data_IF_841058177681
#
_entry.id   IF_841058177681
#
_cell.length_a   1.000
_cell.length_b   1.000
_cell.length_c   1.000
_cell.angle_alpha   90.00
_cell.angle_beta   90.00
_cell.angle_gamma   90.00
#
_symmetry.space_group_name_H-M   'P 1'
#
loop_
_entity.id
_entity.type
_entity.pdbx_description
1 polymer ?
#
# COMPACT_ATOMS: atom_id res chain seq x y z
N UNK A 1 29.03 24.69 45.88
CA UNK A 1 28.66 24.28 44.75
C UNK A 1 27.21 24.34 44.09
N UNK A 2 27.19 25.10 43.09
CA UNK A 2 25.57 25.05 42.45
C UNK A 2 25.75 24.08 41.30
N UNK A 3 25.11 22.70 41.66
CA UNK A 3 24.75 21.70 40.59
C UNK A 3 24.31 22.21 39.07
N UNK A 4 24.73 22.08 37.89
CA UNK A 4 24.15 21.96 36.88
C UNK A 4 23.38 21.04 36.44
N UNK A 5 22.19 21.16 36.79
CA UNK A 5 21.49 20.05 36.52
C UNK A 5 21.29 20.55 34.60
N UNK A 6 21.69 19.69 33.69
CA UNK A 6 21.64 20.04 32.69
C UNK A 6 19.82 19.20 32.19
N UNK A 7 18.97 20.55 31.79
CA UNK A 7 17.48 19.92 31.44
C UNK A 7 17.92 19.62 30.05
N UNK A 8 18.10 18.20 29.34
CA UNK A 8 18.03 18.01 28.15
C UNK A 8 16.59 17.76 27.90
N UNK A 9 16.47 18.35 26.61
CA UNK A 9 14.82 18.19 26.52
C UNK A 9 14.66 16.81 25.24
N UNK A 10 14.09 15.79 26.03
CA UNK A 10 13.84 14.67 24.88
C UNK A 10 13.30 15.35 24.50
N UNK A 11 12.79 15.80 23.24
CA UNK A 11 11.95 16.13 22.13
C UNK A 11 11.50 14.37 21.54
N UNK A 12 9.86 14.43 21.97
CA UNK A 12 9.22 13.70 21.46
C UNK A 12 9.58 12.83 19.99
N UNK A 13 10.53 12.02 19.87
CA UNK A 13 9.79 11.32 18.87
C UNK A 13 8.52 10.58 18.82
N UNK A 14 7.47 11.43 17.83
CA UNK A 14 6.21 11.20 17.76
C UNK A 14 6.02 9.79 16.53
N UNK A 15 5.95 8.81 16.87
CA UNK A 15 5.35 8.01 15.76
C UNK A 15 4.85 8.46 13.97
N UNK A 16 5.38 8.80 13.54
CA UNK A 16 4.58 9.15 12.55
C UNK A 16 3.56 8.32 12.07
N UNK A 17 4.03 6.81 12.05
CA UNK A 17 3.28 5.87 11.77
C UNK A 17 1.78 5.40 12.68
N UNK A 18 1.32 6.28 13.38
CA UNK A 18 -0.17 6.44 13.86
C UNK A 18 -1.13 6.59 12.82
N UNK A 19 -1.11 7.29 11.79
CA UNK A 19 -1.81 7.41 10.47
C UNK A 19 -2.32 6.13 10.03
N UNK A 20 -1.59 5.68 9.42
CA UNK A 20 -1.02 4.67 8.16
C UNK A 20 -1.72 3.53 9.19
N UNK A 21 -1.89 3.50 10.25
CA UNK A 21 -2.66 2.01 11.08
C UNK A 21 -3.64 2.14 11.51
N UNK A 22 -4.80 3.59 11.16
CA UNK A 22 -6.22 3.48 11.10
C UNK A 22 -6.60 3.54 10.16
N UNK A 23 -6.10 3.88 8.79
CA UNK A 23 -6.42 3.47 7.94
C UNK A 23 -7.00 2.44 7.40
N UNK A 24 -5.97 1.29 7.38
CA UNK A 24 -6.78 0.07 6.98
C UNK A 24 -7.14 -0.64 8.19
N UNK A 25 -7.64 -0.21 9.24
CA UNK A 25 -8.56 -0.65 10.39
C UNK A 25 -10.17 -0.03 9.51
N UNK A 26 -10.34 0.87 8.89
CA UNK A 26 -11.21 1.65 8.69
C UNK A 26 -11.66 1.08 6.95
N UNK A 27 -11.05 0.69 6.43
CA UNK A 27 -11.21 -0.17 5.38
C UNK A 27 -12.79 -1.23 5.44
N UNK A 28 -13.54 -0.94 4.62
CA UNK A 28 -14.37 -1.96 4.83
C UNK A 28 -15.14 -2.87 4.27
N UNK A 29 -14.09 -3.07 2.71
CA UNK A 29 -14.10 -4.23 2.11
C UNK A 29 -12.70 -4.92 2.58
N UNK A 30 -13.13 -6.01 3.01
CA UNK A 30 -12.65 -7.47 3.51
C UNK A 30 -11.36 -7.94 2.76
N UNK A 31 -11.06 -7.74 1.64
CA UNK A 31 -10.22 -8.18 1.16
C UNK A 31 -9.06 -7.32 0.69
N UNK A 32 -9.60 -5.99 0.36
CA UNK A 32 -8.66 -4.64 0.53
C UNK A 32 -7.97 -4.39 2.10
N UNK A 33 -9.23 -4.72 2.88
CA UNK A 33 -8.40 -4.44 4.34
C UNK A 33 -7.33 -5.32 4.60
N UNK A 34 -8.05 -7.01 3.92
CA UNK A 34 -6.95 -7.85 4.59
C UNK A 34 -5.34 -7.79 3.64
N UNK A 35 -5.67 -6.95 2.34
CA UNK A 35 -4.40 -6.82 1.62
C UNK A 35 -3.45 -5.77 2.40
N UNK A 36 -4.40 -4.89 2.87
CA UNK A 36 -3.59 -3.49 3.58
C UNK A 36 -2.81 -3.95 4.90
N UNK A 37 -3.35 -4.97 5.54
CA UNK A 37 -2.78 -5.79 6.93
C UNK A 37 -1.61 -6.28 6.18
N UNK A 38 -1.67 -6.85 5.28
CA UNK A 38 -0.78 -8.37 4.46
C UNK A 38 0.52 -7.17 4.17
N UNK A 39 0.68 -6.43 3.41
CA UNK A 39 1.74 -5.22 3.14
C UNK A 39 2.17 -4.41 3.88
N UNK A 40 1.48 -4.36 5.18
CA UNK A 40 2.07 -3.85 6.27
C UNK A 40 3.22 -3.97 7.42
N UNK A 41 2.39 -5.71 7.28
CA UNK A 41 3.01 -6.96 8.23
C UNK A 41 4.21 -7.27 7.28
N UNK A 42 4.01 -7.37 5.97
CA UNK A 42 4.94 -7.79 4.87
C UNK A 42 5.09 -9.49 5.02
N UNK A 43 4.16 -9.84 5.35
CA UNK A 43 3.86 -11.39 5.42
C UNK A 43 2.62 -11.73 4.37
N UNK A 44 3.53 -12.72 3.17
CA UNK A 44 3.05 -13.64 1.84
C UNK A 44 1.51 -13.99 2.76
N UNK A 45 1.86 -14.88 3.63
CA UNK A 45 0.76 -15.71 4.21
C UNK A 45 -0.30 -15.32 4.64
N UNK A 46 -0.05 -14.37 5.09
CA UNK A 46 -1.47 -13.05 5.49
C UNK A 46 -2.55 -12.67 4.23
N UNK A 47 -1.78 -12.62 2.81
CA UNK A 47 -2.20 -12.86 1.62
C UNK A 47 -3.61 -14.02 1.42
N UNK A 48 -2.95 -15.23 2.56
CA UNK A 48 -4.04 -15.98 1.54
C UNK A 48 -5.47 -16.10 2.09
N UNK A 49 -5.31 -15.28 3.16
CA UNK A 49 -7.06 -14.89 3.56
C UNK A 49 -8.11 -14.18 3.15
N UNK A 50 -7.30 -13.70 2.17
CA UNK A 50 -7.70 -12.59 0.77
C UNK A 50 -8.82 -13.88 -0.08
N UNK A 51 -9.92 -13.47 -0.04
CA UNK A 51 -11.45 -14.32 -1.20
C UNK A 51 -10.71 -13.92 -2.43
N UNK A 52 -11.08 -13.15 -3.34
CA UNK A 52 -10.56 -12.11 -4.03
C UNK A 52 -9.46 -13.42 -4.83
N UNK A 53 -9.12 -13.72 -5.65
CA UNK A 53 -8.28 -14.48 -6.26
C UNK A 53 -6.94 -13.48 -6.91
N UNK A 54 -7.42 -12.20 -7.64
CA UNK A 54 -6.88 -11.66 -8.36
C UNK A 54 -5.90 -10.33 -7.84
N UNK A 55 -6.49 -9.79 -6.42
CA UNK A 55 -6.43 -9.27 -5.27
C UNK A 55 -5.15 -9.92 -4.64
N UNK A 56 -5.11 -11.18 -4.47
CA UNK A 56 -4.69 -12.35 -3.01
C UNK A 56 -2.97 -12.01 -4.41
N UNK A 57 -3.61 -12.53 -5.42
CA UNK A 57 -2.06 -12.14 -6.16
C UNK A 57 -1.37 -11.12 -6.34
N UNK A 58 -1.98 -10.20 -6.35
CA UNK A 58 -1.77 -8.44 -5.89
C UNK A 58 -1.11 -8.67 -4.43
N UNK A 59 -1.42 -8.78 -3.44
CA UNK A 59 -0.74 -9.05 -2.46
C UNK A 59 0.43 -9.60 -2.00
N UNK A 60 0.29 -10.38 -2.80
CA UNK A 60 1.70 -11.12 -3.03
C UNK A 60 3.12 -10.91 -3.66
N UNK A 61 2.19 -9.76 -4.80
CA UNK A 61 3.53 -9.32 -5.43
C UNK A 61 4.13 -8.07 -4.46
N UNK A 62 3.08 -7.15 -3.92
CA UNK A 62 3.86 -6.56 -3.01
C UNK A 62 3.74 -6.41 -2.34
N UNK A 63 4.01 -7.79 -1.51
CA UNK A 63 5.02 -8.53 -0.27
C UNK A 63 6.15 -8.83 -0.73
N UNK A 64 6.12 -9.17 -1.73
CA UNK A 64 7.19 -10.06 -2.03
C UNK A 64 7.82 -10.03 -3.41
N UNK A 65 7.99 -9.01 -4.73
CA UNK A 65 8.30 -9.09 -5.92
C UNK A 65 9.09 -9.90 -6.09
N UNK A 66 10.12 -9.99 -5.94
CA UNK A 66 11.39 -10.67 -6.22
C UNK A 66 10.89 -11.95 -5.66
N UNK A 67 10.53 -12.50 -5.14
CA UNK A 67 10.14 -14.27 -4.99
C UNK A 67 9.50 -15.18 -6.10
N UNK A 68 10.13 -14.42 -6.82
CA UNK A 68 9.76 -15.76 -8.50
C UNK A 68 8.59 -16.11 -8.34
N UNK A 69 7.34 -16.35 -7.63
CA UNK A 69 6.49 -16.77 -7.83
C UNK A 69 5.24 -15.85 -7.68
N UNK A 70 5.44 -14.20 -8.05
CA UNK A 70 4.31 -13.61 -8.47
C UNK A 70 4.59 -13.34 -9.87
N UNK A 71 4.03 -14.16 -10.87
CA UNK A 71 3.33 -13.59 -11.54
C UNK A 71 2.21 -13.23 -12.29
N UNK A 72 2.24 -11.61 -12.72
CA UNK A 72 0.82 -10.79 -12.80
C UNK A 72 0.13 -11.38 -14.11
N UNK A 73 0.59 -12.00 -14.59
CA UNK A 73 -0.01 -12.54 -15.80
C UNK A 73 -1.21 -13.58 -15.51
N UNK A 74 -1.25 -14.12 -14.16
CA UNK A 74 -2.22 -15.27 -13.38
C UNK A 74 -3.30 -14.58 -13.20
N UNK A 75 -3.60 -12.64 -12.88
CA UNK A 75 -4.42 -11.85 -12.74
C UNK A 75 -5.18 -11.89 -14.01
N UNK A 76 -6.68 -11.79 -13.58
CA UNK A 76 -7.50 -11.70 -14.79
C UNK A 76 -7.59 -10.04 -15.06
N UNK A 77 -8.34 -9.55 -14.66
CA UNK A 77 -8.45 -8.23 -13.80
C UNK A 77 -7.32 -7.52 -14.51
N UNK A 78 -7.67 -6.78 -15.91
CA UNK A 78 -6.88 -5.76 -16.15
C UNK A 78 -5.78 -5.24 -15.85
N UNK A 79 -7.12 -3.87 -14.88
CA UNK A 79 -6.35 -3.23 -14.30
C UNK A 79 -5.65 -3.33 -12.70
N UNK A 80 -5.73 -4.71 -12.45
CA UNK A 80 -5.24 -5.23 -11.24
C UNK A 80 -3.79 -5.38 -11.66
N UNK A 81 -3.90 -6.49 -12.89
CA UNK A 81 -2.41 -7.26 -13.51
C UNK A 81 -1.88 -5.42 -13.73
N UNK A 82 -2.09 -4.83 -14.64
CA UNK A 82 -1.25 -3.76 -15.57
C UNK A 82 -0.74 -2.94 -13.58
N UNK A 83 -1.49 -3.18 -12.53
CA UNK A 83 -1.24 -2.40 -11.44
C UNK A 83 -0.33 -3.33 -11.01
N UNK A 84 -0.12 -4.23 -10.65
CA UNK A 84 0.69 -5.77 -10.68
C UNK A 84 2.33 -5.34 -10.90
N UNK A 85 2.00 -5.40 -12.74
CA UNK A 85 3.15 -5.25 -13.70
C UNK A 85 4.00 -3.56 -13.05
N UNK A 86 3.31 -2.74 -12.92
CA UNK A 86 3.80 -1.08 -12.78
C UNK A 86 4.35 -1.09 -11.27
N UNK A 87 3.70 -1.72 -10.36
CA UNK A 87 4.90 -2.43 -8.68
C UNK A 87 6.33 -3.16 -8.99
N UNK A 88 5.54 -4.09 -9.68
CA UNK A 88 6.96 -5.07 -9.97
C UNK A 88 8.19 -4.32 -10.76
N UNK A 89 7.74 -3.94 -11.43
CA UNK A 89 8.63 -3.33 -12.83
C UNK A 89 9.24 -1.98 -11.85
N UNK A 90 8.50 -1.47 -10.82
CA UNK A 90 8.54 0.15 -10.33
C UNK A 90 8.94 1.27 -11.26
N UNK A 91 7.65 0.57 -12.05
CA UNK A 91 8.20 1.80 -13.02
C UNK A 91 6.36 2.75 -13.16
N UNK A 92 6.42 3.74 -12.95
CA UNK A 92 5.00 4.67 -12.80
C UNK A 92 4.51 4.57 -13.85
N UNK A 93 5.01 5.13 -15.24
CA UNK A 93 4.79 4.72 -16.13
C UNK A 93 3.74 3.79 -16.98
N UNK A 94 3.88 2.16 -16.60
CA UNK A 94 3.06 1.39 -16.40
C UNK A 94 1.36 1.69 -16.32
N UNK A 95 1.93 2.40 -14.89
CA UNK A 95 0.07 3.04 -14.36
C UNK A 95 -0.85 3.78 -15.70
N UNK A 96 -0.15 4.16 -16.83
CA UNK A 96 -1.13 4.97 -17.39
C UNK A 96 -1.72 3.82 -18.57
N UNK A 97 -1.66 3.02 -18.41
CA UNK A 97 -2.73 1.76 -18.82
C UNK A 97 -3.81 1.54 -18.22
N UNK A 98 -3.78 2.01 -17.09
CA UNK A 98 -4.91 1.35 -16.17
C UNK A 98 -6.23 2.09 -16.65
N UNK A 99 -7.17 1.13 -16.60
CA UNK A 99 -8.25 2.13 -17.11
C UNK A 99 -8.92 2.98 -16.42
N UNK A 100 -9.41 2.13 -15.27
CA UNK A 100 -10.15 2.55 -13.45
C UNK A 100 -9.14 3.79 -13.27
N UNK A 101 -9.55 4.66 -12.82
CA UNK A 101 -9.12 5.99 -12.23
C UNK A 101 -8.57 5.97 -11.01
N UNK A 102 -9.20 5.51 -10.52
CA UNK A 102 -9.10 5.05 -8.56
C UNK A 102 -7.38 4.13 -8.51
N UNK A 103 -7.70 3.15 -9.35
CA UNK A 103 -6.93 2.27 -9.46
C UNK A 103 -5.48 3.01 -10.08
N UNK A 104 -5.71 3.69 -10.93
CA UNK A 104 -4.49 4.42 -11.62
C UNK A 104 -3.53 5.26 -11.13
N UNK A 105 -4.69 6.27 -9.76
CA UNK A 105 -4.36 7.08 -8.99
C UNK A 105 -3.42 5.98 -8.10
N UNK A 106 -4.30 5.05 -7.57
CA UNK A 106 -3.09 3.79 -6.47
C UNK A 106 -1.81 3.60 -6.83
N UNK A 107 -1.79 3.08 -8.44
CA UNK A 107 -0.72 2.71 -8.74
C UNK A 107 0.19 3.81 -8.61
N UNK A 108 0.16 5.04 -9.26
CA UNK A 108 0.78 5.76 -8.95
C UNK A 108 1.39 6.38 -7.61
N UNK A 109 0.29 6.75 -6.50
CA UNK A 109 0.70 6.26 -5.24
C UNK A 109 1.74 5.59 -4.91
N UNK A 110 1.39 4.29 -5.12
CA UNK A 110 2.33 3.03 -4.98
C UNK A 110 4.06 2.95 -5.69
N UNK A 111 4.12 3.86 -6.85
CA UNK A 111 5.22 3.09 -7.99
C UNK A 111 6.22 4.71 -7.34
N UNK A 112 5.61 6.43 -7.42
CA UNK A 112 6.39 7.04 -7.34
C UNK A 112 5.74 8.43 -6.05
N UNK A 113 4.69 8.10 -6.43
CA UNK A 113 3.49 9.17 -5.82
C UNK A 113 3.43 10.20 -4.39
N UNK A 114 3.08 11.10 -4.36
CA UNK A 114 2.60 11.90 -2.85
C UNK A 114 1.14 11.53 -2.56
N UNK A 115 1.32 12.11 -1.36
CA UNK A 115 -0.05 11.61 -0.20
C UNK A 115 -1.29 12.27 -1.15
N UNK A 116 -1.05 14.05 -2.50
CA UNK A 116 -2.34 13.88 -3.23
C UNK A 116 -2.50 13.12 -4.29
N UNK A 117 -1.72 11.89 -4.86
CA UNK A 117 -2.88 11.39 -5.00
C UNK A 117 -3.49 10.08 -4.95
N UNK A 118 -3.29 9.73 -3.28
CA UNK A 118 -4.38 9.41 -3.07
C UNK A 118 -6.01 10.22 -2.47
N UNK A 119 -5.46 11.31 -2.46
CA UNK A 119 -6.56 12.16 -2.19
C UNK A 119 -8.08 12.19 -2.97
N UNK A 120 -7.27 12.25 -4.57
CA UNK A 120 -8.59 12.16 -5.83
C UNK A 120 -8.88 11.13 -6.30
N UNK A 121 -8.61 10.10 -5.57
CA UNK A 121 -9.59 8.55 -5.81
C UNK A 121 -11.16 8.66 -4.68
N UNK A 122 -11.66 8.50 -5.50
CA UNK A 122 -13.08 8.25 -5.28
C UNK A 122 -13.89 7.47 -4.26
N UNK A 123 -13.42 6.30 -4.67
CA UNK A 123 -13.65 4.83 -3.59
C UNK A 123 -12.79 4.97 -2.42
N UNK A 124 -13.89 5.16 -1.13
CA UNK A 124 -13.32 5.09 0.38
C UNK A 124 -12.24 4.32 0.73
N UNK A 125 -12.37 2.89 0.16
CA UNK A 125 -11.40 2.22 0.69
C UNK A 125 -10.33 1.50 0.22
N UNK A 126 -10.32 2.21 -1.20
CA UNK A 126 -9.07 2.12 -1.79
C UNK A 126 -8.68 3.52 -1.59
N UNK A 127 -9.09 4.72 -1.01
CA UNK A 127 -8.67 5.89 -0.54
C UNK A 127 -7.37 5.52 0.48
N UNK A 128 -8.41 4.85 1.61
CA UNK A 128 -7.66 4.49 3.10
C UNK A 128 -6.65 3.96 2.26
N UNK A 129 -6.83 2.47 1.51
CA UNK A 129 -5.58 1.42 1.36
C UNK A 129 -4.13 2.35 1.06
N UNK A 130 -4.38 3.19 -0.22
CA UNK A 130 -3.72 3.93 -0.56
C UNK A 130 -2.78 5.28 0.35
N UNK A 131 -3.59 5.59 1.17
CA UNK A 131 -3.09 6.41 2.40
C UNK A 131 -2.15 5.67 3.36
N UNK A 132 -2.67 4.42 3.52
CA UNK A 132 -1.60 3.17 4.44
C UNK A 132 -0.33 2.82 3.64
N UNK A 133 -0.54 2.76 2.36
CA UNK A 133 0.27 1.87 1.69
C UNK A 133 1.52 2.60 0.51
N UNK A 134 1.32 3.89 0.28
CA UNK A 134 1.93 4.21 -0.65
C UNK A 134 3.41 4.46 -0.14
N UNK A 135 3.99 5.04 -1.21
CA UNK A 135 5.37 4.48 -1.09
C UNK A 135 5.72 5.68 0.18
N UNK A 136 6.97 5.89 0.92
CA UNK A 136 7.21 6.99 1.75
C UNK A 136 7.90 8.09 0.94
#
# INVERSE_FOLDING_TARGET
MHHLSRILPLLFCLPLSAHAQTDCNDVRDRDLQRMCEAVRSGSITDCNSIGDRDLRRYCEAKVAPDNGRTDCSDIHDRDTSRQCQAIVTNNPGDCESIDDRDMRRTCRAMTSGTAADCEGIDDRDLRRTCRALKMP
#
